data_IF_983044635066
#
_entry.id   IF_983044635066
#
_cell.length_a   1.000
_cell.length_b   1.000
_cell.length_c   1.000
_cell.angle_alpha   90.00
_cell.angle_beta   90.00
_cell.angle_gamma   90.00
#
_symmetry.space_group_name_H-M   'P 1'
#
loop_
_entity.id
_entity.type
_entity.pdbx_description
1 polymer ?
#
# COMPACT_ATOMS: atom_id res chain seq x y z
N UNK A 1 24.88 8.36 -14.24
CA UNK A 1 23.27 8.38 -15.26
C UNK A 1 22.81 6.78 -15.40
N UNK A 2 21.66 6.23 -14.46
CA UNK A 2 21.30 5.31 -14.45
C UNK A 2 20.90 4.68 -15.73
N UNK A 3 21.65 3.60 -16.24
CA UNK A 3 20.78 3.05 -17.66
C UNK A 3 19.94 2.83 -17.58
N UNK A 4 19.44 3.03 -18.71
CA UNK A 4 17.50 3.04 -19.02
C UNK A 4 16.92 1.45 -18.95
N UNK A 5 17.83 0.35 -19.07
CA UNK A 5 17.93 -0.73 -19.02
C UNK A 5 17.06 -0.89 -17.19
N UNK A 6 18.02 -0.42 -16.46
CA UNK A 6 17.58 -0.66 -14.92
C UNK A 6 16.52 0.08 -14.39
N UNK A 7 16.23 0.92 -15.32
CA UNK A 7 14.93 2.19 -14.77
C UNK A 7 13.40 1.23 -15.58
N UNK A 8 13.47 0.32 -16.63
CA UNK A 8 12.76 -0.63 -17.53
C UNK A 8 12.74 -1.72 -16.20
N UNK A 9 13.36 -2.35 -15.38
CA UNK A 9 13.67 -3.67 -14.92
C UNK A 9 12.46 -3.14 -13.49
N UNK A 10 13.30 -2.15 -13.03
CA UNK A 10 12.74 -1.35 -11.89
C UNK A 10 11.34 -1.08 -11.74
N UNK A 11 10.74 0.02 -13.06
CA UNK A 11 9.18 -0.13 -13.61
C UNK A 11 8.54 -1.25 -13.47
N UNK A 12 9.36 -2.63 -13.90
CA UNK A 12 8.42 -4.05 -14.45
C UNK A 12 7.90 -4.47 -12.83
N UNK A 13 9.13 -4.41 -11.84
CA UNK A 13 8.91 -4.82 -10.63
C UNK A 13 7.69 -4.21 -10.26
N UNK A 14 7.87 -2.48 -10.23
CA UNK A 14 6.69 -1.69 -9.28
C UNK A 14 5.34 -2.24 -9.86
N UNK A 15 5.27 -2.66 -11.15
CA UNK A 15 3.52 -3.14 -11.69
C UNK A 15 3.73 -4.26 -11.11
N UNK A 16 4.04 -5.65 -10.97
CA UNK A 16 4.08 -6.60 -10.93
C UNK A 16 3.99 -6.37 -9.38
N UNK A 17 4.55 -6.57 -8.26
CA UNK A 17 3.92 -5.69 -7.55
C UNK A 17 2.64 -4.88 -7.36
N UNK A 18 2.15 -4.03 -7.72
CA UNK A 18 0.79 -3.38 -7.96
C UNK A 18 -0.22 -4.36 -8.50
N UNK A 19 -0.19 -5.32 -9.72
CA UNK A 19 -0.71 -6.56 -9.78
C UNK A 19 -0.88 -7.27 -8.74
N UNK A 20 0.28 -7.94 -7.98
CA UNK A 20 -0.14 -8.46 -6.34
C UNK A 20 -0.91 -8.02 -5.59
N UNK A 21 -0.43 -6.56 -5.02
CA UNK A 21 -1.54 -5.83 -4.37
C UNK A 21 -2.53 -6.14 -4.45
N UNK A 22 -3.53 -6.07 -5.64
CA UNK A 22 -4.40 -5.68 -6.24
C UNK A 22 -5.03 -7.08 -5.93
N UNK A 23 -4.77 -8.23 -6.49
CA UNK A 23 -4.96 -9.78 -6.07
C UNK A 23 -5.19 -9.98 -4.58
N UNK A 24 -4.43 -9.42 -3.68
CA UNK A 24 -4.31 -9.69 -2.06
C UNK A 24 -5.42 -8.23 -1.57
N UNK A 25 -5.60 -7.57 -2.22
CA UNK A 25 -7.08 -6.93 -1.92
C UNK A 25 -8.38 -6.91 -2.32
N UNK A 26 -7.87 -8.01 -3.56
CA UNK A 26 -9.57 -8.78 -4.15
C UNK A 26 -9.93 -10.01 -3.25
N UNK A 27 -8.80 -10.57 -2.73
CA UNK A 27 -9.14 -11.63 -1.43
C UNK A 27 -9.79 -10.84 -0.06
N UNK A 28 -9.52 -9.88 0.19
CA UNK A 28 -10.36 -9.04 1.64
C UNK A 28 -11.66 -9.58 1.88
N UNK A 29 -12.28 -9.72 2.64
CA UNK A 29 -13.55 -9.33 2.78
C UNK A 29 -13.99 -8.32 2.55
N UNK A 30 -15.71 -7.94 2.06
CA UNK A 30 -16.19 -6.80 1.55
C UNK A 30 -16.29 -5.73 2.11
N UNK A 31 -16.29 -6.51 3.65
CA UNK A 31 -16.30 -5.03 4.65
C UNK A 31 -14.76 -4.06 4.83
N UNK A 32 -13.73 -5.17 4.85
CA UNK A 32 -13.08 -4.48 5.20
C UNK A 32 -12.22 -3.24 3.60
N UNK A 33 -12.83 -4.15 2.34
CA UNK A 33 -12.35 -3.25 1.45
C UNK A 33 -13.22 -2.45 1.25
N UNK A 34 -14.40 -2.41 2.33
CA UNK A 34 -15.70 -1.10 1.88
C UNK A 34 -14.74 -0.03 2.88
N UNK A 35 -14.36 0.14 3.72
CA UNK A 35 -14.08 0.60 5.00
C UNK A 35 -12.79 1.44 4.53
N UNK A 36 -11.56 0.38 3.85
CA UNK A 36 -10.20 1.12 3.48
C UNK A 36 -10.61 1.43 1.92
N UNK A 37 -11.56 1.80 1.51
CA UNK A 37 -11.48 2.63 0.35
C UNK A 37 -11.99 4.06 0.70
N UNK A 38 -13.51 3.65 1.39
CA UNK A 38 -14.07 4.80 1.80
C UNK A 38 -13.06 6.14 2.19
N UNK A 39 -12.29 5.57 3.39
CA UNK A 39 -10.86 6.41 4.31
C UNK A 39 -10.09 6.61 3.20
N UNK A 40 -9.54 5.95 1.96
CA UNK A 40 -8.63 6.20 1.25
C UNK A 40 -9.36 7.50 0.44
N UNK A 41 -11.10 7.28 -0.28
CA UNK A 41 -11.01 8.23 -0.97
C UNK A 41 -11.45 9.31 -0.84
N UNK A 42 -11.70 9.32 0.76
CA UNK A 42 -11.89 10.63 1.63
C UNK A 42 -11.07 11.34 1.76
N UNK A 43 -9.57 11.01 1.81
CA UNK A 43 -8.72 11.87 2.03
C UNK A 43 -7.22 11.75 1.24
N UNK A 44 -7.17 11.26 0.42
CA UNK A 44 -6.84 11.14 -1.39
C UNK A 44 -6.64 12.10 -1.85
N UNK A 45 -7.73 12.94 -2.01
CA UNK A 45 -7.43 14.37 -2.80
C UNK A 45 -7.20 15.49 -1.80
N UNK A 46 -7.20 15.38 -0.35
CA UNK A 46 -6.39 16.12 0.65
C UNK A 46 -4.75 16.33 1.48
N UNK A 47 -4.95 14.76 1.38
CA UNK A 47 -3.63 14.10 1.79
C UNK A 47 -2.43 13.61 0.50
N UNK A 48 -2.93 13.44 -0.79
CA UNK A 48 -2.29 12.75 -1.63
C UNK A 48 -1.91 11.03 -1.07
N UNK A 49 -1.81 10.61 -1.93
CA UNK A 49 -1.34 8.76 -1.45
C UNK A 49 0.11 8.62 -1.08
N UNK A 50 1.34 9.53 -0.90
CA UNK A 50 2.75 9.06 -0.24
C UNK A 50 2.18 9.22 0.76
N UNK A 51 1.14 10.59 1.66
CA UNK A 51 1.14 10.73 3.20
C UNK A 51 0.17 9.55 3.60
N UNK A 52 -0.91 9.28 3.22
CA UNK A 52 -1.45 8.72 3.18
C UNK A 52 -0.73 6.67 3.65
N UNK A 53 -0.20 6.81 2.65
CA UNK A 53 0.69 4.83 2.57
C UNK A 53 1.95 5.23 3.93
N UNK A 54 2.07 6.43 4.16
CA UNK A 54 3.76 6.43 5.56
C UNK A 54 2.41 6.20 6.44
N UNK A 55 1.47 6.98 6.72
CA UNK A 55 0.54 6.65 7.84
C UNK A 55 0.22 5.12 8.19
N UNK A 56 -0.29 4.44 7.29
CA UNK A 56 -0.51 3.06 7.34
C UNK A 56 0.35 2.12 7.68
N UNK A 57 1.92 2.60 6.74
CA UNK A 57 2.88 1.77 7.46
C UNK A 57 3.52 2.01 8.82
N UNK A 58 3.58 3.39 9.47
CA UNK A 58 3.62 3.55 10.71
C UNK A 58 2.89 2.77 11.61
N UNK A 59 1.24 2.81 11.73
CA UNK A 59 0.50 1.86 12.16
C UNK A 59 0.55 0.33 11.71
N UNK A 60 0.99 0.05 10.96
CA UNK A 60 1.40 -2.01 10.43
C UNK A 60 3.02 -2.07 11.62
N UNK A 61 3.91 -1.18 11.52
CA UNK A 61 4.96 -1.42 12.51
C UNK A 61 4.72 -1.36 14.15
N UNK A 62 3.43 0.01 14.41
CA UNK A 62 3.57 0.32 15.69
C UNK A 62 2.36 -0.96 16.02
N UNK A 63 1.52 -1.86 15.48
CA UNK A 63 1.13 -3.65 15.45
C UNK A 63 1.87 -4.14 15.93
N UNK A 64 2.90 -4.63 14.65
CA UNK A 64 4.01 -5.64 15.12
C UNK A 64 5.26 -5.61 16.26
N UNK A 65 4.82 -4.14 16.34
CA UNK A 65 5.76 -4.22 17.66
C UNK A 65 4.75 -4.47 18.89
N UNK A 66 3.70 -4.29 19.25
CA UNK A 66 2.72 -4.25 20.36
C UNK A 66 2.39 -6.05 19.95
N UNK A 67 2.35 -6.81 19.25
CA UNK A 67 1.98 -7.80 19.12
C UNK A 67 3.19 -8.89 19.44
N UNK A 68 4.52 -8.54 20.53
CA UNK A 68 5.58 -9.28 20.22
C UNK A 68 5.39 -9.37 21.76
N UNK A 69 4.50 -9.07 22.58
CA UNK A 69 4.11 -9.53 24.61
C UNK A 69 3.20 -10.50 24.52
N UNK A 70 2.53 -11.22 23.26
CA UNK A 70 1.55 -12.16 23.90
C UNK A 70 1.72 -13.19 23.42
#
# INVERSE_FOLDING_TARGET
MPDKKTTEEILAGMDEAAKQAKIEFEQLPDEVKKHAAAWLRKWYGKAGYKRLGRLLVAYAKEQESTGKTE
#
